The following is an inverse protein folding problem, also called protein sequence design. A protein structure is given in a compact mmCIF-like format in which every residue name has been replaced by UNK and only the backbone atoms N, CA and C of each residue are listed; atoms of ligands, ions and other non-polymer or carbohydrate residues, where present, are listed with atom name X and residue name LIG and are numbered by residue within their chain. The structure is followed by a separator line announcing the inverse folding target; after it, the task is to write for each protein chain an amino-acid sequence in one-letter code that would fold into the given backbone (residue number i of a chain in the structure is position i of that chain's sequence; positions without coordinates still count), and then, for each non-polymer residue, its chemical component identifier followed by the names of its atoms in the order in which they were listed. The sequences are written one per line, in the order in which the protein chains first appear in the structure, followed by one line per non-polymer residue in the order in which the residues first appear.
data_IF_425766495949
#
_entry.id   IF_425766495949
#
_cell.length_a   1.000
_cell.length_b   1.000
_cell.length_c   1.000
_cell.angle_alpha   90.00
_cell.angle_beta   90.00
_cell.angle_gamma   90.00
#
_symmetry.space_group_name_H-M   'P 1'
#
loop_
_entity.id
_entity.type
_entity.pdbx_description
1 polymer ?
#
# COMPACT_ATOMS: atom_id res chain seq x y z
N UNK A 1 -3.73 16.01 -40.27
CA UNK A 1 -4.28 14.67 -39.76
C UNK A 1 -5.97 14.74 -39.38
N UNK A 2 -7.14 14.07 -40.18
CA UNK A 2 -8.41 14.04 -40.07
C UNK A 2 -9.15 13.65 -38.60
N UNK A 3 -10.29 13.98 -38.49
CA UNK A 3 -11.08 13.46 -37.43
C UNK A 3 -11.23 12.05 -36.78
N UNK A 4 -11.72 11.30 -38.56
CA UNK A 4 -11.66 10.32 -38.60
C UNK A 4 -10.59 9.31 -38.37
N UNK A 5 -9.34 9.85 -38.43
CA UNK A 5 -7.82 9.36 -38.48
C UNK A 5 -7.89 9.00 -36.83
N UNK A 6 -8.39 10.21 -35.87
CA UNK A 6 -8.11 10.02 -34.97
C UNK A 6 -9.10 8.95 -33.81
N UNK A 7 -10.60 9.22 -34.31
CA UNK A 7 -11.17 7.41 -34.59
C UNK A 7 -10.53 6.80 -34.31
N UNK A 8 -10.05 6.56 -35.76
CA UNK A 8 -10.11 5.11 -35.65
C UNK A 8 -8.17 4.47 -35.20
N UNK A 9 -7.45 5.60 -34.74
CA UNK A 9 -6.47 5.46 -33.39
C UNK A 9 -6.92 5.13 -32.25
N UNK A 10 -8.00 5.70 -31.74
CA UNK A 10 -8.57 5.71 -30.55
C UNK A 10 -9.56 3.97 -30.51
N UNK A 11 -10.20 3.83 -31.45
CA UNK A 11 -10.88 2.30 -31.58
C UNK A 11 -9.98 1.31 -31.55
N UNK A 12 -8.54 1.32 -32.27
CA UNK A 12 -7.69 0.32 -32.43
C UNK A 12 -6.72 0.24 -31.25
N UNK A 13 -6.50 1.52 -30.16
CA UNK A 13 -5.62 1.71 -29.19
C UNK A 13 -6.64 2.51 -28.33
N UNK A 14 -7.70 2.59 -27.20
CA UNK A 14 -8.44 2.67 -26.31
C UNK A 14 -7.83 3.93 -25.22
N UNK A 15 -8.09 4.51 -24.69
CA UNK A 15 -7.72 6.13 -24.45
C UNK A 15 -6.52 4.90 -22.93
N UNK A 16 -5.51 5.51 -22.91
CA UNK A 16 -4.77 5.06 -21.33
C UNK A 16 -4.83 5.99 -20.81
N UNK A 17 -4.35 5.53 -19.02
CA UNK A 17 -4.07 6.50 -17.94
C UNK A 17 -2.81 7.46 -18.54
N UNK A 18 -3.05 9.02 -18.70
CA UNK A 18 -2.00 10.19 -18.92
C UNK A 18 -0.95 9.77 -17.61
N UNK A 19 0.13 9.43 -17.94
CA UNK A 19 1.90 9.66 -16.63
C UNK A 19 2.17 8.16 -16.79
N UNK A 20 3.02 8.30 -15.87
CA UNK A 20 3.62 7.39 -15.51
C UNK A 20 2.76 6.75 -14.30
N UNK A 21 2.50 5.60 -14.01
CA UNK A 21 1.82 4.88 -13.24
C UNK A 21 2.17 3.83 -12.11
N UNK A 22 2.24 3.78 -11.02
CA UNK A 22 2.81 2.13 -10.53
C UNK A 22 1.87 1.74 -9.75
N UNK A 23 1.93 -0.01 -10.16
CA UNK A 23 0.96 -1.12 -9.08
C UNK A 23 1.62 -1.47 -8.35
N UNK A 24 0.94 -1.31 -7.48
CA UNK A 24 1.38 -2.12 -6.20
C UNK A 24 0.24 -3.09 -5.50
N UNK A 25 0.91 -4.61 -5.24
CA UNK A 25 0.05 -4.92 -4.53
C UNK A 25 0.18 -5.14 -2.78
N UNK A 26 -0.78 -5.68 -1.86
CA UNK A 26 -0.84 -5.73 -0.96
C UNK A 26 -1.09 -7.33 -0.38
N UNK A 27 -0.89 -7.86 0.51
CA UNK A 27 -1.18 -8.96 1.19
C UNK A 27 -1.86 -8.26 2.37
N UNK A 28 -3.16 -8.56 2.90
CA UNK A 28 -3.68 -8.15 4.71
C UNK A 28 -3.62 -9.40 4.99
N UNK A 29 -2.56 -10.01 5.78
CA UNK A 29 -2.64 -11.60 5.71
C UNK A 29 -2.88 -11.59 7.62
N UNK A 30 -4.04 -12.72 7.46
CA UNK A 30 -4.05 -13.18 8.81
C UNK A 30 -3.59 -14.30 9.52
N UNK A 31 -3.18 -14.84 10.53
CA UNK A 31 -3.08 -16.28 11.08
C UNK A 31 -3.98 -16.27 12.21
N UNK A 32 -4.30 -17.65 12.51
CA UNK A 32 -4.77 -17.76 13.60
C UNK A 32 -4.06 -19.06 14.28
N UNK A 33 -3.75 -18.33 15.96
CA UNK A 33 -3.03 -19.58 16.60
C UNK A 33 -4.14 -19.02 18.33
N UNK A 34 -3.80 -20.26 18.49
CA UNK A 34 -4.65 -20.57 19.75
C UNK A 34 -6.31 -19.93 19.98
N UNK A 35 -6.81 -20.08 18.77
CA UNK A 35 -8.26 -19.22 18.58
C UNK A 35 -8.96 -18.27 18.53
N UNK A 36 -7.37 -17.27 18.03
CA UNK A 36 -7.41 -15.87 18.27
C UNK A 36 -7.06 -15.64 16.63
N UNK A 37 -7.33 -14.43 16.25
CA UNK A 37 -6.93 -13.73 14.84
C UNK A 37 -5.70 -12.63 15.38
N UNK A 38 -4.50 -12.95 14.45
CA UNK A 38 -3.64 -11.80 14.30
C UNK A 38 -3.53 -11.71 13.62
N UNK A 39 -3.22 -10.58 12.96
CA UNK A 39 -2.50 -9.85 11.67
C UNK A 39 -1.11 -9.67 11.41
N UNK A 40 -0.73 -10.08 10.54
CA UNK A 40 0.76 -10.40 10.26
C UNK A 40 1.06 -8.75 9.36
N UNK A 41 2.25 -8.49 9.97
CA UNK A 41 2.97 -7.41 9.46
C UNK A 41 4.35 -7.62 9.07
N UNK A 42 4.70 -6.96 8.41
CA UNK A 42 6.57 -7.12 8.82
C UNK A 42 7.26 -5.61 8.98
N UNK A 43 8.34 -6.06 9.75
CA UNK A 43 9.13 -4.37 10.06
C UNK A 43 10.38 -5.00 8.84
N UNK A 44 10.46 -3.52 8.27
CA UNK A 44 11.33 -3.55 6.62
C UNK A 44 12.82 -3.48 7.28
N UNK A 45 13.76 -4.28 6.77
CA UNK A 45 15.36 -4.06 7.06
C UNK A 45 15.68 -2.85 6.73
N UNK A 46 16.39 -2.29 7.76
CA UNK A 46 16.81 -0.73 8.26
C UNK A 46 18.04 -0.44 6.51
N UNK A 47 18.54 -1.67 6.17
CA UNK A 47 19.53 -1.35 4.93
C UNK A 47 18.78 -1.09 3.27
N UNK A 48 17.30 -0.74 3.68
CA UNK A 48 16.57 -0.50 2.28
C UNK A 48 16.44 0.74 2.28
N UNK A 49 16.38 1.15 0.98
CA UNK A 49 16.85 2.45 0.05
C UNK A 49 15.11 2.97 0.40
N UNK A 50 14.01 2.57 0.33
CA UNK A 50 12.54 3.10 1.00
C UNK A 50 12.15 2.19 2.52
N UNK A 51 11.96 3.75 3.45
CA UNK A 51 11.31 3.43 4.24
C UNK A 51 11.93 2.22 4.96
N UNK A 52 12.83 2.60 5.19
CA UNK A 52 13.46 1.47 6.38
C UNK A 52 13.16 1.52 7.92
N UNK A 53 12.86 0.33 8.57
CA UNK A 53 12.12 -0.24 9.60
C UNK A 53 10.82 0.34 9.93
N UNK A 54 9.62 0.70 8.89
CA UNK A 54 8.84 1.04 9.05
C UNK A 54 7.69 -0.06 8.86
N UNK A 55 6.56 -0.71 9.85
CA UNK A 55 5.61 -1.83 9.81
C UNK A 55 4.86 -1.80 8.70
N UNK A 56 4.96 -2.31 7.83
CA UNK A 56 3.97 -2.52 6.68
C UNK A 56 3.23 -4.18 6.76
N UNK A 57 2.57 -4.23 5.45
CA UNK A 57 1.83 -5.17 5.16
C UNK A 57 3.07 -5.68 3.89
N UNK A 58 2.88 -7.25 3.49
CA UNK A 58 3.90 -7.77 2.64
C UNK A 58 3.00 -7.13 1.45
N UNK A 59 4.03 -7.39 0.52
CA UNK A 59 3.65 -6.64 -0.87
C UNK A 59 4.03 -5.86 -1.11
N UNK A 60 4.85 -5.29 -2.58
CA UNK A 60 5.81 -4.81 -3.15
C UNK A 60 4.89 -4.48 -5.04
N UNK A 61 5.60 -4.32 -5.93
CA UNK A 61 5.80 -3.69 -6.77
C UNK A 61 4.46 -4.78 -8.25
N UNK A 62 3.71 -4.53 -8.23
CA UNK A 62 3.17 -5.38 -9.77
C UNK A 62 4.05 -5.42 -11.08
N UNK A 63 4.68 -6.33 -11.76
CA UNK A 63 4.90 -5.70 -12.94
C UNK A 63 4.31 -5.82 -14.41
N UNK A 64 5.19 -5.57 -15.10
CA UNK A 64 3.82 -4.95 -16.32
C UNK A 64 3.44 -6.12 -16.84
N UNK A 65 2.17 -6.53 -16.97
CA UNK A 65 1.00 -7.68 -17.15
C UNK A 65 1.19 -8.48 -15.97
N UNK A 66 1.91 -8.67 -15.13
CA UNK A 66 0.99 -9.65 -14.23
C UNK A 66 0.00 -9.16 -13.30
N UNK A 67 -0.91 -10.42 -13.52
CA UNK A 67 -2.07 -10.46 -12.64
C UNK A 67 -1.98 -10.05 -11.18
N UNK A 68 -2.61 -9.20 -10.49
CA UNK A 68 -2.28 -7.86 -9.21
C UNK A 68 -2.34 -9.54 -8.18
N UNK A 69 -3.11 -10.35 -8.07
CA UNK A 69 -2.88 -11.45 -7.36
C UNK A 69 -1.75 -12.39 -7.39
N UNK A 70 -1.16 -12.64 -8.66
CA UNK A 70 0.07 -13.30 -8.87
C UNK A 70 1.10 -12.25 -8.34
N UNK A 71 1.31 -10.95 -8.44
CA UNK A 71 2.25 -9.92 -7.76
C UNK A 71 2.42 -9.86 -5.90
N UNK A 72 0.72 -9.87 -5.97
CA UNK A 72 0.93 -10.01 -3.91
C UNK A 72 1.14 -10.99 -3.94
N UNK A 73 0.72 -12.18 -4.48
CA UNK A 73 1.46 -14.00 -3.90
C UNK A 73 2.90 -13.98 -4.09
N UNK A 74 3.90 -13.77 -5.19
CA UNK A 74 5.06 -13.76 -5.45
C UNK A 74 5.86 -13.03 -4.41
N UNK A 75 5.57 -11.36 -4.19
CA UNK A 75 6.44 -10.43 -3.46
C UNK A 75 6.02 -11.21 -2.07
N UNK A 76 4.59 -11.77 -1.59
CA UNK A 76 4.73 -12.13 -0.38
C UNK A 76 5.45 -13.10 0.10
N UNK A 77 5.47 -13.83 -0.69
CA UNK A 77 6.26 -15.24 -0.74
C UNK A 77 7.83 -14.91 -0.64
N UNK A 78 8.51 -14.18 -1.32
CA UNK A 78 10.03 -13.82 -1.32
C UNK A 78 9.85 -12.73 0.07
N UNK A 79 8.99 -12.27 0.60
CA UNK A 79 9.54 -11.64 1.76
C UNK A 79 9.47 -12.12 3.08
N UNK A 80 8.45 -12.93 2.98
CA UNK A 80 8.24 -13.95 4.16
C UNK A 80 8.68 -15.33 4.22
N UNK A 81 9.32 -15.62 3.06
CA UNK A 81 10.18 -17.56 2.42
C UNK A 81 9.52 -17.71 2.96
N UNK A 82 7.94 -18.23 2.69
CA UNK A 82 6.95 -19.16 2.42
C UNK A 82 6.35 -19.68 1.38
N UNK A 83 5.66 -20.49 1.49
CA UNK A 83 5.14 -20.95 -0.05
C UNK A 83 3.90 -20.60 -0.45
N UNK A 84 3.48 -20.32 -1.71
CA UNK A 84 1.97 -19.93 -2.01
C UNK A 84 0.81 -20.85 -1.55
N UNK A 85 1.70 -22.43 -1.03
CA UNK A 85 0.90 -22.89 -0.18
C UNK A 85 0.54 -22.63 0.79
N UNK A 86 0.88 -21.95 1.52
CA UNK A 86 0.74 -21.32 2.56
C UNK A 86 -0.20 -20.25 3.07
N UNK A 87 -0.83 -20.03 1.95
CA UNK A 87 -1.23 -18.75 1.10
C UNK A 87 -2.90 -19.10 1.15
N UNK A 88 -3.80 -19.12 1.36
CA UNK A 88 -5.47 -18.60 1.21
C UNK A 88 -5.72 -17.62 1.05
N UNK A 89 -5.70 -17.11 -0.24
CA UNK A 89 -6.66 -15.46 -0.45
C UNK A 89 -8.16 -15.64 -0.56
N UNK A 90 -8.27 -15.26 0.44
CA UNK A 90 -9.59 -15.20 0.49
C UNK A 90 -10.76 -13.86 -0.03
N UNK A 91 -10.16 -12.67 0.01
CA UNK A 91 -11.11 -11.72 -1.18
C UNK A 91 -9.97 -10.76 -1.33
N UNK A 92 -10.49 -10.19 -2.34
CA UNK A 92 -10.12 -8.79 -3.04
C UNK A 92 -10.91 -7.82 -1.74
N UNK A 93 -9.76 -6.77 -1.06
CA UNK A 93 -9.82 -5.89 -0.37
C UNK A 93 -9.75 -4.54 -0.70
N UNK A 94 -9.55 -3.20 -0.21
CA UNK A 94 -10.07 -2.04 -0.64
C UNK A 94 -8.74 -1.86 -1.27
N UNK A 95 -9.03 -0.84 -2.32
CA UNK A 95 -7.71 -0.06 -2.97
C UNK A 95 -7.56 1.40 -2.48
N UNK A 96 -6.39 1.48 -2.72
CA UNK A 96 -5.87 3.41 -2.90
C UNK A 96 -5.41 3.31 -4.81
N UNK A 97 -6.51 4.49 -4.73
CA UNK A 97 -6.14 5.11 -6.17
C UNK A 97 -5.80 6.38 -6.30
N UNK A 98 -4.22 6.07 -7.46
CA UNK A 98 -3.79 7.53 -7.66
C UNK A 98 -2.91 8.05 -6.12
N UNK A 99 -2.49 7.39 -5.27
CA UNK A 99 -1.67 7.70 -4.29
C UNK A 99 -0.42 7.94 -4.72
N UNK A 100 -0.33 9.31 -4.98
CA UNK A 100 1.65 9.54 -5.50
C UNK A 100 1.61 9.10 -6.72
N UNK A 101 0.61 8.95 -7.61
CA UNK A 101 0.78 8.41 -9.21
C UNK A 101 1.11 6.80 -8.74
N UNK A 102 0.70 5.98 -7.58
CA UNK A 102 0.39 4.94 -7.44
C UNK A 102 -1.10 4.23 -7.61
N UNK A 103 -1.12 3.28 -7.58
CA UNK A 103 -2.41 2.30 -7.27
C UNK A 103 -1.87 1.38 -6.64
N UNK A 104 -2.70 1.07 -5.46
CA UNK A 104 -2.45 -0.19 -4.26
C UNK A 104 -3.57 -0.58 -4.33
N UNK A 105 -3.61 -2.49 -4.57
CA UNK A 105 -4.44 -3.17 -4.84
C UNK A 105 -4.30 -4.26 -3.19
N UNK A 106 -5.00 -4.40 -2.47
CA UNK A 106 -5.06 -5.50 -1.96
C UNK A 106 -6.21 -6.46 -1.68
N UNK A 107 -5.70 -7.84 -1.53
CA UNK A 107 -6.07 -9.15 -0.71
C UNK A 107 -6.32 -9.09 0.41
N UNK A 108 -7.64 -9.85 0.98
CA UNK A 108 -7.39 -10.80 2.42
C UNK A 108 -7.03 -12.21 1.96
N UNK A 109 -6.15 -12.18 3.35
CA UNK A 109 -6.23 -13.83 3.39
C UNK A 109 -5.50 -14.17 4.89
N UNK A 110 -5.34 -15.46 4.32
CA UNK A 110 -5.00 -16.63 5.55
C UNK A 110 -4.11 -17.16 5.71
N UNK A 111 -3.09 -16.96 6.56
CA UNK A 111 -1.09 -18.15 6.66
C UNK A 111 -1.37 -18.87 7.03
N UNK A 112 -1.35 -20.14 6.91
CA UNK A 112 -1.09 -21.00 7.58
C UNK A 112 -0.23 -20.92 8.77
N UNK A 113 -1.05 -21.92 9.68
CA UNK A 113 -0.59 -21.38 11.66
C UNK A 113 0.62 -22.20 11.98
N UNK A 114 1.06 -22.69 10.91
CA UNK A 114 2.42 -23.94 11.15
C UNK A 114 4.04 -23.07 10.99
N UNK A 115 3.62 -21.61 10.06
CA UNK A 115 4.29 -21.01 10.02
C UNK A 115 5.43 -20.43 10.90
N UNK A 116 7.17 -20.68 10.39
CA UNK A 116 7.40 -19.96 12.13
C UNK A 116 8.08 -18.55 11.84
N UNK A 117 6.92 -17.95 12.09
CA UNK A 117 7.60 -16.26 11.81
C UNK A 117 7.99 -15.59 12.28
N UNK A 118 8.82 -16.23 13.86
CA UNK A 118 9.72 -15.52 14.81
C UNK A 118 11.12 -15.42 14.24
N UNK A 119 11.46 -17.26 12.88
CA UNK A 119 12.60 -17.17 12.08
C UNK A 119 12.30 -16.59 10.97
N UNK A 120 11.43 -15.79 10.55
CA UNK A 120 11.69 -14.88 9.15
C UNK A 120 12.35 -13.40 9.55
N UNK A 121 13.84 -13.58 9.23
CA UNK A 121 14.33 -12.60 8.89
C UNK A 121 15.37 -12.68 7.76
N UNK A 122 15.56 -11.67 6.49
CA UNK A 122 16.26 -11.28 5.37
C UNK A 122 16.77 -10.12 5.26
N UNK A 123 17.24 -9.91 3.56
CA UNK A 123 17.46 -8.82 3.17
C UNK A 123 16.64 -7.61 3.34
N UNK A 124 15.53 -7.91 3.16
CA UNK A 124 14.24 -7.61 3.01
C UNK A 124 13.24 -7.06 4.70
N UNK A 125 13.23 -8.04 4.90
CA UNK A 125 12.29 -8.15 6.43
C UNK A 125 13.05 -8.20 7.63
N UNK A 126 13.29 -7.40 8.20
CA UNK A 126 13.84 -7.49 9.45
C UNK A 126 13.03 -8.75 10.49
N UNK A 127 12.21 -8.60 11.11
CA UNK A 127 11.66 -9.37 11.71
C UNK A 127 9.93 -9.32 10.98
N UNK A 128 8.87 -10.37 11.39
CA UNK A 128 7.47 -10.39 11.35
C UNK A 128 7.25 -9.87 12.80
N UNK A 129 5.69 -9.30 12.55
CA UNK A 129 4.78 -8.82 14.02
C UNK A 129 3.42 -9.54 13.59
N UNK A 130 3.40 -9.83 14.75
CA UNK A 130 1.69 -10.84 15.01
C UNK A 130 0.55 -10.07 16.28
N UNK A 131 0.05 -9.03 15.39
CA UNK A 131 -0.49 -8.49 16.47
C UNK A 131 -2.27 -9.12 16.52
N UNK A 132 -2.91 -9.15 17.53
CA UNK A 132 -3.93 -9.38 17.74
C UNK A 132 -5.11 -8.64 17.54
N UNK A 133 -6.15 -9.35 16.29
CA UNK A 133 -7.37 -8.27 16.01
C UNK A 133 -7.78 -7.95 16.72
N UNK A 134 -8.39 -8.10 18.23
CA UNK A 134 -8.76 -7.58 19.27
C UNK A 134 -7.55 -6.16 19.69
N UNK A 135 -6.58 -6.42 20.13
CA UNK A 135 -5.72 -5.39 20.32
C UNK A 135 -5.76 -4.37 19.74
N UNK A 136 -6.02 -4.39 17.96
CA UNK A 136 -6.31 -3.55 17.08
C UNK A 136 -7.20 -2.57 17.46
N UNK A 137 -8.44 -3.11 17.81
CA UNK A 137 -9.69 -2.46 17.33
C UNK A 137 -9.64 -1.44 18.32
N UNK A 138 -9.00 -2.10 19.78
CA UNK A 138 -8.75 -0.88 20.75
C UNK A 138 -7.89 0.01 20.99
N UNK A 139 -6.81 -0.21 19.94
CA UNK A 139 -5.98 0.81 19.71
C UNK A 139 -5.72 1.93 19.86
N UNK A 140 -5.06 2.31 20.39
CA UNK A 140 -4.95 4.36 20.32
C UNK A 140 -4.66 4.85 18.88
N UNK A 141 -5.31 5.45 18.20
CA UNK A 141 -5.12 5.88 16.94
C UNK A 141 -5.14 7.51 17.36
N UNK A 142 -3.93 8.21 16.72
CA UNK A 142 -3.51 9.62 16.32
C UNK A 142 -4.06 10.20 15.22
N UNK A 143 -4.62 10.79 14.85
CA UNK A 143 -4.54 11.53 13.26
C UNK A 143 -3.74 13.08 13.13
N UNK A 144 -2.36 12.98 12.15
CA UNK A 144 -1.87 13.96 11.76
C UNK A 144 -2.20 14.37 10.21
N UNK A 145 -1.59 15.96 10.53
CA UNK A 145 -2.03 16.47 9.02
C UNK A 145 -1.30 17.14 7.98
N UNK A 146 -0.61 16.85 7.21
CA UNK A 146 0.07 17.64 5.73
C UNK A 146 -0.68 17.93 4.72
N UNK A 147 -0.09 18.44 4.12
CA UNK A 147 -0.62 19.40 2.50
C UNK A 147 0.23 18.69 1.62
N UNK A 148 -0.58 18.18 0.86
CA UNK A 148 -0.17 17.64 -0.17
C UNK A 148 -0.64 18.33 -1.62
N UNK A 149 0.39 18.79 -2.18
CA UNK A 149 0.57 19.57 -3.55
C UNK A 149 1.50 20.00 -4.17
N UNK A 150 1.63 21.10 -4.94
CA UNK A 150 2.72 21.37 -5.90
C UNK A 150 3.77 22.57 -4.73
N UNK A 151 4.61 21.84 -4.41
CA UNK A 151 5.86 22.48 -3.66
C UNK A 151 6.48 23.27 -4.21
N UNK A 152 7.26 24.27 -3.71
CA UNK A 152 8.89 24.80 -4.77
C UNK A 152 9.19 24.51 -6.08
N UNK A 153 7.82 25.41 -6.54
CA UNK A 153 7.82 25.45 -8.27
C UNK A 153 8.64 26.92 -8.59
N UNK A 154 9.62 27.44 -8.12
CA UNK A 154 10.65 28.56 -8.56
C UNK A 154 10.65 28.76 -10.22
N UNK A 155 10.90 26.82 -10.21
CA UNK A 155 11.71 26.89 -11.44
C UNK A 155 10.85 26.82 -12.73
N UNK A 156 9.16 26.84 -12.47
CA UNK A 156 8.53 27.04 -13.48
C UNK A 156 8.24 27.99 -14.20
N UNK A 157 8.76 28.16 -15.38
CA UNK A 157 8.28 29.10 -16.32
C UNK A 157 7.25 29.99 -16.43
N UNK A 158 6.33 30.95 -15.18
CA UNK A 158 5.35 31.32 -15.26
C UNK A 158 5.00 32.25 -16.76
N UNK A 159 6.39 32.99 -17.16
CA UNK A 159 5.96 33.54 -18.24
C UNK A 159 5.56 32.69 -19.81
N UNK A 160 6.25 31.68 -19.83
CA UNK A 160 5.31 31.06 -21.07
C UNK A 160 4.00 30.58 -20.98
N UNK A 161 3.34 30.65 -19.64
CA UNK A 161 1.80 30.87 -19.24
C UNK A 161 1.20 32.26 -19.24
N UNK A 162 1.84 33.09 -19.30
CA UNK A 162 1.47 34.41 -19.33
C UNK A 162 1.45 35.12 -17.59
N UNK A 163 1.77 34.59 -16.37
CA UNK A 163 1.86 34.98 -15.80
C UNK A 163 3.34 35.51 -14.88
N UNK A 164 3.40 36.06 -14.00
CA UNK A 164 4.74 36.12 -13.41
C UNK A 164 4.96 35.55 -11.77
N UNK A 165 3.87 34.93 -11.75
CA UNK A 165 4.19 34.11 -10.74
C UNK A 165 2.58 33.12 -10.16
N UNK A 166 2.14 32.30 -9.69
CA UNK A 166 0.58 31.01 -9.85
C UNK A 166 0.49 30.69 -8.34
N UNK A 167 -0.35 31.55 -7.79
CA UNK A 167 -0.78 31.22 -6.14
C UNK A 167 -2.05 30.08 -6.07
N UNK A 168 -3.08 29.76 -7.52
CA UNK A 168 -4.06 29.32 -7.34
C UNK A 168 -3.62 27.58 -7.19
N UNK A 169 -2.50 27.49 -6.86
CA UNK A 169 -1.57 25.66 -6.70
C UNK A 169 -2.84 24.81 -5.91
N UNK A 170 -3.28 23.81 -6.12
CA UNK A 170 -4.23 22.67 -5.60
C UNK A 170 -3.33 22.06 -4.35
N UNK A 171 -3.76 22.71 -2.80
CA UNK A 171 -3.31 21.69 -1.78
C UNK A 171 -4.44 21.32 -1.57
N UNK A 172 -4.48 19.54 -0.69
CA UNK A 172 -5.04 18.99 -0.11
C UNK A 172 -4.92 18.66 1.24
N UNK A 173 -5.52 18.51 2.02
CA UNK A 173 -4.49 17.64 3.42
C UNK A 173 -5.14 16.61 3.44
N UNK A 174 -3.76 15.99 3.98
CA UNK A 174 -3.63 14.62 4.10
C UNK A 174 -3.16 14.28 5.17
N UNK A 175 -4.35 13.79 5.74
CA UNK A 175 -4.36 12.89 6.96
C UNK A 175 -3.02 11.53 6.61
N UNK A 176 -2.06 11.42 8.11
CA UNK A 176 -1.77 10.60 8.20
C UNK A 176 -1.64 9.79 9.64
N UNK A 177 -2.09 8.69 9.87
CA UNK A 177 -2.96 8.06 11.19
C UNK A 177 -1.74 7.54 12.11
N UNK A 178 -1.28 7.31 12.60
CA UNK A 178 -0.54 6.42 13.58
C UNK A 178 -1.64 5.66 14.61
N UNK A 179 -1.11 4.71 14.50
CA UNK A 179 -1.65 3.19 15.34
C UNK A 179 -0.61 2.96 16.15
N UNK A 180 -1.00 3.38 18.08
CA UNK A 180 -0.32 2.90 18.74
C UNK A 180 -0.27 1.59 19.62
N UNK A 181 0.01 0.20 18.85
CA UNK A 181 0.05 -1.03 19.91
C UNK A 181 1.25 -1.46 20.03
N UNK A 182 0.80 -2.32 21.56
CA UNK A 182 2.10 -2.91 22.24
C UNK A 182 3.16 -1.64 22.45
N UNK A 183 4.74 -2.31 21.83
CA UNK A 183 6.08 -1.68 21.43
C UNK A 183 5.69 -1.09 20.05
N UNK A 184 4.85 -1.39 19.23
CA UNK A 184 5.04 -1.25 17.92
C UNK A 184 4.20 0.23 16.92
N UNK A 185 4.68 0.90 16.26
CA UNK A 185 4.38 2.12 15.79
C UNK A 185 3.28 1.77 14.34
N UNK A 186 2.16 1.56 14.01
CA UNK A 186 1.70 2.01 12.08
C UNK A 186 1.66 3.23 12.00
N UNK A 187 1.88 3.61 11.03
CA UNK A 187 1.35 5.02 10.38
C UNK A 187 1.46 4.83 9.07
N UNK A 188 1.10 6.03 8.52
CA UNK A 188 1.35 5.88 7.18
C UNK A 188 -0.04 5.10 6.15
N UNK A 189 0.05 4.82 4.99
CA UNK A 189 -0.57 3.86 4.28
C UNK A 189 -1.33 2.49 5.11
N UNK A 190 -0.40 2.06 5.80
CA UNK A 190 -0.41 0.50 6.78
C UNK A 190 -1.40 0.95 7.50
N UNK A 191 -1.55 1.87 7.92
CA UNK A 191 -2.27 2.21 9.03
C UNK A 191 -4.35 2.51 8.49
N UNK A 192 -3.67 3.47 7.38
CA UNK A 192 -5.27 3.37 6.44
C UNK A 192 -5.83 2.18 6.05
N UNK A 193 -5.06 1.35 5.32
CA UNK A 193 -5.51 0.05 5.60
C UNK A 193 -6.25 -0.71 6.64
N UNK A 194 -5.47 -0.23 7.87
CA UNK A 194 -5.73 -1.23 8.80
C UNK A 194 -7.07 -0.59 9.40
N UNK A 195 -7.17 0.88 9.23
CA UNK A 195 -8.24 1.66 10.20
C UNK A 195 -9.49 1.34 8.86
N UNK A 196 -9.55 1.12 7.65
CA UNK A 196 -10.92 0.76 7.02
C UNK A 196 -11.51 -0.53 6.85
N UNK A 197 -10.28 -1.53 7.63
CA UNK A 197 -10.47 -2.81 7.62
C UNK A 197 -11.18 -2.87 9.41
N UNK A 198 -10.75 -2.48 9.88
CA UNK A 198 -11.39 -2.49 11.33
C UNK A 198 -12.73 -1.76 11.20
N UNK A 199 -12.87 -0.35 10.41
CA UNK A 199 -14.39 0.58 10.38
C UNK A 199 -15.32 -0.59 9.59
N UNK A 200 -15.35 -1.74 8.45
CA UNK A 200 -15.56 -2.66 7.82
C UNK A 200 -15.80 -3.53 8.83
N UNK A 201 -15.05 -4.44 9.81
CA UNK A 201 -15.76 -5.09 11.07
C UNK A 201 -16.77 -4.60 11.73
N UNK A 202 -16.76 -3.59 11.77
CA UNK A 202 -17.67 -2.93 13.40
C UNK A 202 -18.75 -2.26 12.95
N UNK A 203 -19.01 -2.33 11.06
CA UNK A 203 -20.24 -2.34 10.13
C UNK A 203 -21.67 -2.99 10.54
#
# INVERSE_FOLDING_TARGET
MKIEQIKELYDKTPGKYIGKHKDYGILIPFVKRQDKLFLVLEERADDLVSQPGEICFPGGRIENGEKVKAGILRETCEELGIKESDIELIVKGDMLHRYLNANIYSYIGIIDGNVDFDSISNSEVKRVHLIELCELMTAKVEFYFTKIGPFNIEDFPYAKIGHTHYDQWMYRDWDVPIIKCKDIVIWGLTAKFILELLKRINE
#
